data_IF_119120640024
#
_entry.id   IF_119120640024
#
_cell.length_a   1.000
_cell.length_b   1.000
_cell.length_c   1.000
_cell.angle_alpha   90.00
_cell.angle_beta   90.00
_cell.angle_gamma   90.00
#
_symmetry.space_group_name_H-M   'P 1'
#
loop_
_entity.id
_entity.type
_entity.pdbx_description
1 polymer ?
#
# COMPACT_ATOMS: atom_id res chain seq x y z
N UNK A 1 -29.28 43.68 -37.50
CA UNK A 1 -29.27 42.79 -38.85
C UNK A 1 -28.85 41.59 -38.30
N UNK A 2 -29.96 40.82 -38.46
CA UNK A 2 -29.91 39.73 -39.77
C UNK A 2 -28.66 38.78 -39.77
N UNK A 3 -28.68 37.05 -39.48
CA UNK A 3 -29.43 36.67 -39.80
C UNK A 3 -28.94 35.01 -39.52
N UNK A 4 -30.09 34.15 -39.25
CA UNK A 4 -30.37 32.94 -38.17
C UNK A 4 -30.25 31.88 -39.30
N UNK A 5 -29.66 30.39 -39.29
CA UNK A 5 -30.48 28.87 -40.21
C UNK A 5 -28.96 28.58 -41.01
N UNK A 6 -28.44 27.23 -41.22
CA UNK A 6 -29.38 25.84 -40.43
C UNK A 6 -29.75 25.50 -41.80
N UNK A 7 -29.31 24.05 -41.85
CA UNK A 7 -30.09 22.79 -42.38
C UNK A 7 -29.24 22.24 -44.01
N UNK A 8 -29.60 21.57 -44.96
CA UNK A 8 -29.73 20.19 -44.64
C UNK A 8 -30.26 19.48 -46.19
N UNK A 9 -28.73 18.38 -46.04
CA UNK A 9 -29.16 17.67 -46.65
C UNK A 9 -29.19 16.73 -48.19
N UNK A 10 -28.70 16.01 -49.22
CA UNK A 10 -29.41 15.02 -49.94
C UNK A 10 -28.85 15.82 -51.49
N UNK A 11 -28.11 14.48 -51.82
CA UNK A 11 -28.18 13.25 -53.73
C UNK A 11 -28.00 13.97 -54.90
N UNK A 12 -27.01 14.39 -55.79
CA UNK A 12 -27.85 13.68 -57.19
C UNK A 12 -27.83 13.67 -58.28
N UNK A 13 -26.47 13.11 -58.73
CA UNK A 13 -26.28 12.97 -60.11
C UNK A 13 -26.56 14.14 -61.34
N UNK A 14 -25.27 13.67 -62.47
CA UNK A 14 -25.11 13.51 -64.12
C UNK A 14 -23.64 14.10 -64.56
N UNK A 15 -22.91 13.23 -64.88
CA UNK A 15 -22.82 12.89 -65.91
C UNK A 15 -22.09 13.75 -67.26
N UNK A 16 -21.11 13.45 -67.73
CA UNK A 16 -20.64 12.51 -69.26
C UNK A 16 -18.99 12.65 -69.41
N UNK A 17 -18.07 11.65 -69.55
CA UNK A 17 -17.37 10.92 -70.17
C UNK A 17 -15.68 11.92 -70.83
N UNK A 18 -15.02 11.45 -70.99
CA UNK A 18 -14.77 10.20 -72.18
C UNK A 18 -13.21 9.71 -71.81
N UNK A 19 -13.08 8.45 -72.55
CA UNK A 19 -12.55 7.49 -72.08
C UNK A 19 -10.76 7.46 -72.74
N UNK A 20 -9.97 6.84 -72.67
CA UNK A 20 -9.11 5.87 -72.89
C UNK A 20 -8.00 4.92 -72.10
N UNK A 21 -8.10 3.93 -72.46
CA UNK A 21 -7.86 2.20 -71.56
C UNK A 21 -5.87 2.49 -71.50
N UNK A 22 -5.77 1.46 -70.84
CA UNK A 22 -5.72 -0.11 -70.88
C UNK A 22 -4.72 -0.28 -69.73
N UNK A 23 -5.89 -1.73 -69.32
CA UNK A 23 -5.16 -2.98 -68.63
C UNK A 23 -4.94 -3.17 -67.30
N UNK A 24 -5.64 -4.16 -66.65
CA UNK A 24 -5.36 -4.96 -65.55
C UNK A 24 -6.58 -5.02 -64.54
N UNK A 25 -6.55 -6.71 -65.16
CA UNK A 25 -8.01 -7.41 -64.95
C UNK A 25 -8.48 -7.53 -63.40
N UNK A 26 -9.61 -7.49 -63.08
CA UNK A 26 -10.41 -7.85 -61.48
C UNK A 26 -10.64 -9.16 -60.90
N UNK A 27 -10.64 -9.88 -59.89
CA UNK A 27 -11.88 -9.40 -59.47
C UNK A 27 -11.33 -10.15 -58.29
N UNK A 28 -12.31 -9.62 -56.84
CA UNK A 28 -12.51 -10.48 -55.72
C UNK A 28 -13.84 -10.88 -55.38
N UNK A 29 -13.68 -12.23 -54.80
CA UNK A 29 -15.04 -12.62 -53.86
C UNK A 29 -16.10 -13.28 -54.50
N UNK A 30 -16.33 -14.45 -53.87
CA UNK A 30 -17.22 -15.32 -53.46
C UNK A 30 -17.13 -16.69 -54.31
N UNK A 31 -18.09 -18.31 -53.80
CA UNK A 31 -18.47 -17.99 -53.11
C UNK A 31 -18.67 -18.85 -52.06
N UNK A 32 -20.01 -19.36 -51.55
CA UNK A 32 -20.09 -20.16 -50.09
C UNK A 32 -20.18 -21.61 -50.77
N UNK A 33 -20.12 -22.69 -49.46
CA UNK A 33 -20.78 -23.93 -49.29
C UNK A 33 -19.29 -25.04 -49.29
N UNK A 34 -19.27 -25.50 -48.35
CA UNK A 34 -18.99 -26.77 -48.29
C UNK A 34 -18.85 -28.42 -48.43
N UNK A 35 -17.79 -28.73 -47.50
CA UNK A 35 -17.82 -29.88 -47.40
C UNK A 35 -16.71 -31.17 -47.97
N UNK A 36 -15.99 -31.77 -47.37
CA UNK A 36 -15.68 -33.22 -47.34
C UNK A 36 -13.94 -32.96 -47.57
N UNK A 37 -13.10 -32.96 -46.66
CA UNK A 37 -12.06 -34.17 -46.60
C UNK A 37 -11.27 -34.29 -45.59
N UNK A 38 -11.15 -35.28 -44.60
CA UNK A 38 -10.32 -35.34 -43.30
C UNK A 38 -9.13 -35.27 -42.96
N UNK A 39 -8.41 -35.06 -43.36
CA UNK A 39 -7.09 -34.55 -43.26
C UNK A 39 -5.86 -33.59 -42.32
N UNK A 40 -7.12 -33.59 -40.75
CA UNK A 40 -6.39 -32.52 -39.89
C UNK A 40 -5.83 -33.47 -39.22
N UNK A 41 -4.27 -33.65 -39.42
CA UNK A 41 -3.16 -34.07 -38.25
C UNK A 41 -2.05 -33.57 -38.48
N UNK A 42 -1.39 -32.64 -37.69
CA UNK A 42 0.09 -32.14 -37.95
C UNK A 42 0.47 -31.37 -38.49
N UNK A 43 0.26 -30.11 -38.29
CA UNK A 43 0.88 -28.46 -38.36
C UNK A 43 0.77 -27.56 -37.39
N UNK A 44 -0.34 -27.99 -36.57
CA UNK A 44 -0.25 -26.91 -35.22
C UNK A 44 -0.34 -28.25 -33.77
N UNK A 45 1.02 -28.93 -33.60
CA UNK A 45 1.08 -28.90 -32.10
C UNK A 45 0.78 -27.51 -31.30
N UNK A 46 -0.21 -27.17 -30.49
CA UNK A 46 0.12 -25.67 -29.73
C UNK A 46 1.03 -26.04 -28.36
N UNK A 47 2.25 -25.31 -28.68
CA UNK A 47 2.60 -24.72 -27.25
C UNK A 47 2.24 -24.16 -26.30
N UNK A 48 1.00 -24.42 -26.17
CA UNK A 48 0.64 -23.81 -25.06
C UNK A 48 0.17 -24.34 -24.05
N UNK A 49 1.18 -25.44 -23.32
CA UNK A 49 1.10 -25.88 -21.88
C UNK A 49 2.12 -25.26 -21.12
N UNK A 50 2.07 -23.88 -21.61
CA UNK A 50 2.66 -23.09 -20.49
C UNK A 50 2.09 -22.54 -19.29
N UNK A 51 0.74 -22.92 -18.63
CA UNK A 51 -0.05 -22.14 -17.50
C UNK A 51 0.54 -23.44 -16.48
N UNK A 52 1.09 -24.84 -16.43
CA UNK A 52 1.10 -25.58 -15.51
C UNK A 52 2.10 -25.29 -14.47
N UNK A 53 3.39 -24.41 -15.53
CA UNK A 53 4.68 -24.56 -15.15
C UNK A 53 4.74 -23.08 -14.47
N UNK A 54 4.06 -22.19 -15.38
CA UNK A 54 4.53 -20.61 -14.16
C UNK A 54 3.48 -20.59 -12.95
N UNK A 55 2.62 -21.32 -12.96
CA UNK A 55 1.77 -21.41 -11.76
C UNK A 55 2.22 -22.36 -10.67
N UNK A 56 3.20 -22.94 -11.00
CA UNK A 56 3.95 -24.37 -10.21
C UNK A 56 5.36 -23.28 -9.79
N UNK A 57 5.95 -22.95 -10.68
CA UNK A 57 6.88 -21.62 -10.69
C UNK A 57 6.77 -20.27 -9.59
N UNK A 58 5.44 -20.13 -9.72
CA UNK A 58 5.12 -19.03 -8.60
C UNK A 58 4.82 -20.03 -7.64
N UNK A 59 3.98 -20.24 -7.17
CA UNK A 59 3.39 -21.41 -5.99
C UNK A 59 4.81 -22.00 -5.42
N UNK A 60 5.82 -22.39 -6.02
CA UNK A 60 7.56 -22.88 -5.57
C UNK A 60 7.99 -21.74 -5.34
N UNK A 61 7.96 -20.28 -5.96
CA UNK A 61 8.47 -18.92 -5.46
C UNK A 61 7.55 -18.49 -4.26
N UNK A 62 6.60 -18.68 -4.18
CA UNK A 62 5.72 -18.55 -2.85
C UNK A 62 6.41 -19.69 -1.38
N UNK A 63 6.59 -20.42 -1.93
CA UNK A 63 6.40 -21.95 -0.95
C UNK A 63 7.90 -21.29 -0.77
N UNK A 64 9.17 -20.85 -1.11
CA UNK A 64 10.01 -20.62 -0.95
C UNK A 64 10.37 -19.70 -0.15
N UNK A 65 9.62 -18.31 -0.34
CA UNK A 65 9.02 -17.27 0.95
C UNK A 65 8.29 -17.93 1.92
N UNK A 66 7.79 -19.01 1.87
CA UNK A 66 6.99 -19.62 2.81
C UNK A 66 7.85 -20.46 3.57
N UNK A 67 8.93 -20.85 3.63
CA UNK A 67 9.79 -22.37 3.69
C UNK A 67 11.05 -21.64 4.40
N UNK A 68 11.08 -20.42 4.56
CA UNK A 68 12.27 -19.52 5.44
C UNK A 68 11.49 -19.79 6.64
N UNK A 69 9.98 -19.44 6.80
CA UNK A 69 9.40 -19.64 8.67
C UNK A 69 10.42 -20.72 9.52
N UNK A 70 10.95 -21.81 9.09
CA UNK A 70 11.16 -22.73 9.87
C UNK A 70 12.72 -22.40 10.18
N UNK A 71 13.68 -21.28 10.00
CA UNK A 71 14.72 -21.00 10.75
C UNK A 71 14.32 -20.74 12.36
N UNK A 72 15.65 -21.00 12.65
CA UNK A 72 15.88 -21.39 14.18
C UNK A 72 15.30 -19.66 14.43
N UNK A 73 14.63 -19.60 15.62
CA UNK A 73 13.14 -18.17 16.18
C UNK A 73 14.50 -17.23 16.38
N UNK A 74 14.78 -16.40 15.40
CA UNK A 74 15.46 -15.44 15.11
C UNK A 74 15.34 -14.51 16.45
N UNK A 75 15.49 -14.09 17.28
CA UNK A 75 15.49 -13.17 18.24
C UNK A 75 15.87 -11.92 17.84
N UNK A 76 14.70 -11.14 17.82
CA UNK A 76 14.55 -9.83 17.53
C UNK A 76 14.50 -8.16 18.35
N UNK A 77 15.61 -7.60 18.27
CA UNK A 77 15.81 -6.67 19.18
C UNK A 77 14.03 -6.14 19.78
N UNK A 78 14.36 -5.95 20.72
CA UNK A 78 12.73 -5.30 21.49
C UNK A 78 12.66 -4.45 22.22
N UNK A 79 12.83 -3.41 21.86
CA UNK A 79 12.35 -1.94 23.02
C UNK A 79 11.22 -2.20 23.92
N UNK A 80 11.72 -2.03 25.14
CA UNK A 80 10.90 -1.84 26.38
C UNK A 80 11.22 -0.51 27.18
N UNK A 81 10.26 0.59 27.54
CA UNK A 81 10.39 1.75 27.84
C UNK A 81 9.12 1.72 28.99
N UNK A 82 9.97 2.49 30.10
CA UNK A 82 9.00 3.28 30.95
C UNK A 82 8.80 4.60 31.08
N UNK A 83 7.80 4.91 31.24
CA UNK A 83 7.32 6.63 30.82
C UNK A 83 7.67 6.83 32.35
N UNK A 84 7.00 5.98 33.29
CA UNK A 84 6.66 6.70 34.88
C UNK A 84 8.01 6.97 35.67
N UNK A 85 7.17 7.36 37.08
CA UNK A 85 8.52 7.64 38.11
C UNK A 85 9.57 6.52 38.86
N UNK A 86 10.61 6.68 38.85
CA UNK A 86 11.11 5.67 39.61
C UNK A 86 12.90 6.05 39.35
N UNK A 87 13.43 5.78 40.26
CA UNK A 87 15.30 5.95 40.60
C UNK A 87 15.29 4.56 40.06
N UNK A 88 15.26 3.18 40.20
CA UNK A 88 16.01 2.31 39.85
C UNK A 88 14.56 1.25 39.13
N UNK A 89 15.00 1.17 37.87
CA UNK A 89 14.02 0.36 36.88
C UNK A 89 14.34 -0.86 35.94
N UNK A 90 13.79 -1.55 36.19
CA UNK A 90 14.26 -3.25 36.00
C UNK A 90 12.96 -3.86 35.45
N UNK A 91 13.09 -5.09 34.41
CA UNK A 91 11.69 -5.70 33.67
C UNK A 91 12.45 -6.68 34.30
N UNK A 92 11.38 -7.72 33.86
CA UNK A 92 11.58 -9.19 33.99
C UNK A 92 10.54 -9.64 33.55
N UNK A 93 10.49 -10.79 32.67
CA UNK A 93 9.45 -11.76 31.60
C UNK A 93 9.37 -13.14 30.83
N UNK A 94 8.27 -13.56 30.14
CA UNK A 94 8.48 -14.75 30.00
C UNK A 94 9.66 -15.16 29.29
N UNK A 95 10.50 -14.38 29.09
CA UNK A 95 11.76 -14.36 27.75
C UNK A 95 13.11 -14.57 28.85
N UNK A 96 12.79 -14.39 30.27
CA UNK A 96 14.10 -14.58 31.18
C UNK A 96 13.28 -15.86 32.08
N UNK A 97 12.64 -16.56 31.81
CA UNK A 97 11.50 -17.09 32.68
C UNK A 97 11.16 -16.54 33.77
N UNK A 98 11.29 -15.26 34.23
CA UNK A 98 11.16 -14.75 35.57
C UNK A 98 12.18 -14.38 36.37
N UNK A 99 13.43 -14.75 36.19
CA UNK A 99 14.57 -15.35 36.66
C UNK A 99 15.72 -14.48 37.07
N UNK A 100 15.71 -13.40 36.34
CA UNK A 100 16.17 -12.59 36.95
C UNK A 100 15.77 -10.71 36.48
N UNK A 101 16.13 -10.10 36.94
CA UNK A 101 15.71 -8.61 36.52
C UNK A 101 16.56 -7.91 35.90
N UNK A 102 16.51 -7.31 34.75
CA UNK A 102 17.61 -6.30 33.92
C UNK A 102 17.28 -4.94 34.15
N UNK A 103 18.05 -4.76 34.30
CA UNK A 103 18.19 -3.19 34.37
C UNK A 103 17.88 -1.88 33.31
N UNK A 104 17.07 -1.10 33.55
CA UNK A 104 16.89 -0.24 31.96
C UNK A 104 17.39 1.42 32.84
N UNK A 105 18.21 1.81 31.21
CA UNK A 105 19.04 2.43 31.47
C UNK A 105 18.09 4.17 31.04
N UNK A 106 18.37 4.76 32.57
CA UNK A 106 17.85 6.26 32.31
C UNK A 106 18.14 7.20 31.51
N UNK A 107 17.29 7.66 30.45
CA UNK A 107 17.14 8.58 29.26
C UNK A 107 16.31 9.87 29.76
N UNK A 108 16.88 10.71 30.26
CA UNK A 108 16.10 11.84 30.69
C UNK A 108 14.47 11.56 31.26
N UNK A 109 13.58 11.45 31.13
CA UNK A 109 12.26 10.98 32.04
C UNK A 109 11.99 9.83 31.08
N UNK A 110 12.65 9.20 30.65
CA UNK A 110 12.14 7.82 30.46
C UNK A 110 13.37 6.76 30.77
N UNK A 111 13.07 5.24 30.93
CA UNK A 111 14.01 4.10 31.20
C UNK A 111 13.38 3.32 30.35
N UNK A 112 14.62 2.96 29.46
CA UNK A 112 14.68 2.05 28.14
C UNK A 112 15.60 1.12 28.59
N UNK A 113 15.60 -0.16 27.52
CA UNK A 113 16.28 -1.62 27.24
C UNK A 113 15.64 -2.44 25.91
N UNK A 114 16.97 -2.68 25.72
CA UNK A 114 16.42 -3.48 24.44
C UNK A 114 17.06 -4.86 25.05
N UNK A 115 16.35 -5.68 24.44
CA UNK A 115 15.79 -7.19 24.79
C UNK A 115 15.67 -8.02 23.42
N UNK A 116 16.12 -9.21 23.18
CA UNK A 116 16.14 -9.75 21.99
C UNK A 116 15.00 -11.09 22.03
N UNK A 117 14.19 -10.85 21.55
CA UNK A 117 12.79 -11.83 21.25
C UNK A 117 12.95 -12.55 20.46
N UNK A 118 12.46 -13.73 20.22
CA UNK A 118 11.48 -14.35 19.51
C UNK A 118 10.39 -14.43 19.16
N UNK A 119 9.83 -14.35 18.04
CA UNK A 119 8.38 -13.76 17.47
C UNK A 119 7.51 -14.58 18.56
N UNK A 120 6.48 -13.90 18.94
CA UNK A 120 5.39 -14.86 19.59
C UNK A 120 4.73 -13.74 20.68
N UNK A 121 4.10 -14.09 21.57
CA UNK A 121 3.45 -13.39 22.92
C UNK A 121 4.39 -13.72 23.89
N UNK A 122 4.80 -12.27 24.67
CA UNK A 122 5.45 -12.07 25.83
C UNK A 122 4.99 -11.47 26.96
N UNK A 123 5.08 -12.33 28.04
CA UNK A 123 4.78 -11.33 29.36
C UNK A 123 5.61 -11.30 29.68
N UNK A 124 5.69 -9.51 30.53
CA UNK A 124 6.27 -8.81 31.41
C UNK A 124 5.83 -8.18 32.31
N UNK A 125 7.02 -7.55 33.27
CA UNK A 125 6.40 -7.10 34.12
C UNK A 125 7.84 -5.56 34.76
N UNK A 126 7.50 -4.57 35.02
CA UNK A 126 8.44 -3.67 35.34
C UNK A 126 8.34 -3.67 37.25
N UNK A 127 9.88 -3.47 37.70
CA UNK A 127 10.08 -3.61 39.40
C UNK A 127 10.92 -2.40 39.50
N UNK A 128 10.29 -1.20 40.25
CA UNK A 128 10.36 0.19 39.99
C UNK A 128 10.65 1.14 41.71
N UNK A 129 11.58 0.89 41.94
CA UNK A 129 11.73 1.58 43.37
C UNK A 129 11.34 0.23 44.51
N UNK A 130 11.20 -1.27 44.09
CA UNK A 130 11.41 -2.37 44.88
C UNK A 130 9.47 -2.52 44.95
N UNK A 131 8.82 -2.37 44.06
CA UNK A 131 7.30 -2.81 43.81
C UNK A 131 7.22 -3.05 41.95
N UNK A 132 6.52 -4.07 42.24
CA UNK A 132 6.11 -4.44 41.20
C UNK A 132 5.15 -3.70 40.12
N UNK A 133 5.05 -3.30 39.00
CA UNK A 133 4.27 -2.45 38.41
C UNK A 133 3.71 -2.67 37.14
N UNK A 134 2.86 -2.28 36.05
CA UNK A 134 2.74 -2.42 35.34
C UNK A 134 2.51 -1.16 33.93
N UNK A 135 2.77 -1.24 33.18
CA UNK A 135 2.67 0.39 32.01
C UNK A 135 0.92 0.10 31.63
N UNK A 136 0.29 1.30 32.14
CA UNK A 136 -1.01 0.97 32.14
C UNK A 136 -1.84 1.53 30.45
N UNK A 137 -0.71 1.82 29.59
CA UNK A 137 -0.70 2.22 28.08
C UNK A 137 -0.58 1.46 27.41
N UNK A 138 0.11 0.25 28.32
CA UNK A 138 0.48 -0.94 26.97
C UNK A 138 -0.75 -2.16 27.16
N UNK A 139 -1.10 -3.16 26.43
CA UNK A 139 -1.79 -4.08 26.56
C UNK A 139 -1.53 -4.97 27.80
N UNK A 140 -2.48 -5.60 28.18
CA UNK A 140 -2.40 -6.05 29.90
C UNK A 140 -2.60 -7.70 29.83
N UNK A 141 -2.30 -8.78 30.21
CA UNK A 141 -2.99 -9.69 30.41
C UNK A 141 -2.78 -10.06 32.30
N UNK A 142 -4.04 -10.88 32.60
CA UNK A 142 -4.53 -10.99 34.06
C UNK A 142 -4.11 -12.46 34.17
N UNK A 143 -3.05 -12.74 34.69
CA UNK A 143 -3.07 -14.57 34.92
C UNK A 143 -3.77 -15.22 36.23
N UNK A 144 -3.78 -16.24 36.19
CA UNK A 144 -5.17 -17.02 36.75
C UNK A 144 -4.65 -17.19 37.99
N UNK A 145 -3.63 -16.60 39.05
CA UNK A 145 -3.47 -15.72 40.20
C UNK A 145 -3.55 -14.55 40.41
N UNK A 146 -4.05 -13.64 39.74
CA UNK A 146 -4.61 -12.78 39.82
C UNK A 146 -3.29 -11.68 39.64
N UNK A 147 -2.36 -11.79 39.26
CA UNK A 147 -1.41 -11.22 38.60
C UNK A 147 -1.17 -10.80 37.29
N UNK A 148 -1.42 -8.98 37.15
CA UNK A 148 -1.87 -8.53 36.17
C UNK A 148 0.30 -8.25 35.22
N UNK A 149 0.28 -8.68 34.48
CA UNK A 149 1.16 -8.43 33.68
C UNK A 149 1.32 -7.92 32.37
N UNK A 150 2.06 -6.74 31.75
CA UNK A 150 2.12 -6.10 30.20
C UNK A 150 2.06 -7.40 29.28
N UNK A 151 1.61 -7.28 28.45
CA UNK A 151 2.12 -8.43 27.06
C UNK A 151 2.40 -7.52 25.80
N UNK A 152 3.45 -8.34 25.26
CA UNK A 152 3.79 -7.67 23.91
C UNK A 152 4.16 -8.80 22.73
N UNK A 153 3.54 -8.42 21.68
CA UNK A 153 3.31 -8.92 20.36
C UNK A 153 4.50 -9.02 19.83
N UNK A 154 5.58 -9.65 19.67
CA UNK A 154 6.47 -9.40 17.86
C UNK A 154 6.14 -10.39 16.91
N UNK A 155 6.03 -9.70 15.68
CA UNK A 155 5.70 -10.32 14.97
C UNK A 155 7.24 -10.05 14.00
N UNK A 156 6.73 -11.01 12.46
CA UNK A 156 7.81 -10.72 11.61
C UNK A 156 7.40 -9.41 11.03
N UNK A 157 6.30 -8.82 10.79
CA UNK A 157 6.23 -7.44 10.15
C UNK A 157 6.77 -6.38 10.62
N UNK A 158 7.06 -6.42 11.93
CA UNK A 158 7.45 -5.52 12.79
C UNK A 158 8.96 -5.00 12.53
N UNK A 159 9.33 -5.61 12.01
CA UNK A 159 10.89 -5.41 11.32
C UNK A 159 11.43 -4.88 9.90
N UNK A 160 10.34 -5.36 8.93
CA UNK A 160 10.16 -5.31 7.97
C UNK A 160 9.25 -3.79 7.46
N UNK A 161 10.64 -2.67 7.61
CA UNK A 161 9.64 -0.89 7.47
C UNK A 161 8.30 -0.97 6.47
N UNK A 162 8.37 -1.44 5.70
CA UNK A 162 7.46 -1.60 4.50
C UNK A 162 6.18 -2.27 5.10
N UNK A 163 6.45 -3.28 5.90
CA UNK A 163 5.00 -4.16 6.61
C UNK A 163 4.66 -3.64 7.68
N UNK A 164 5.35 -3.22 8.72
CA UNK A 164 5.25 -2.29 9.72
C UNK A 164 4.30 -1.09 9.24
N UNK A 165 4.49 -0.66 8.48
CA UNK A 165 4.05 0.57 7.93
C UNK A 165 2.47 0.22 7.81
N UNK A 166 2.38 -0.93 6.67
CA UNK A 166 0.94 -0.94 5.72
C UNK A 166 0.52 -1.45 6.93
N UNK A 167 0.58 -2.54 8.03
CA UNK A 167 -0.03 -2.68 9.55
C UNK A 167 -0.23 -1.73 9.73
N UNK A 168 0.45 -0.42 10.10
CA UNK A 168 0.04 0.34 11.08
C UNK A 168 -0.90 1.56 10.34
N UNK A 169 -0.94 1.79 9.09
CA UNK A 169 -2.07 2.28 8.10
C UNK A 169 -3.44 1.86 8.07
N UNK A 170 -3.58 0.61 8.15
CA UNK A 170 -4.84 -0.32 8.30
C UNK A 170 -4.99 0.21 10.12
N UNK A 171 -4.29 -0.20 11.04
CA UNK A 171 -4.74 0.17 12.38
C UNK A 171 -5.29 1.89 12.24
N UNK A 172 -4.87 2.75 11.24
CA UNK A 172 -5.33 4.14 11.57
C UNK A 172 -6.25 4.12 9.90
N UNK A 173 -6.98 3.41 10.41
CA UNK A 173 -8.44 3.35 9.12
C UNK A 173 -9.31 4.75 8.82
N UNK A 174 -9.17 5.71 9.46
CA UNK A 174 -9.36 7.15 9.54
C UNK A 174 -8.30 8.00 8.89
N UNK A 175 -7.84 7.61 7.20
CA UNK A 175 -6.96 8.02 6.40
C UNK A 175 -8.00 8.85 5.35
N UNK A 176 -9.26 8.79 5.72
CA UNK A 176 -9.96 9.51 4.72
C UNK A 176 -9.48 10.96 4.47
N UNK A 177 -8.95 11.68 5.40
CA UNK A 177 -8.64 12.72 5.47
C UNK A 177 -7.38 13.47 4.66
N UNK A 178 -6.09 12.32 4.18
CA UNK A 178 -5.38 12.32 3.80
C UNK A 178 -5.03 11.80 2.32
N UNK A 179 -6.55 11.62 1.88
CA UNK A 179 -6.85 11.24 0.67
C UNK A 179 -7.00 12.65 -0.33
N UNK A 180 -6.04 12.99 -1.18
CA UNK A 180 -6.59 14.10 -1.96
C UNK A 180 -7.89 14.17 -2.60
N UNK A 181 -8.29 12.42 -3.32
CA UNK A 181 -9.59 12.08 -3.07
C UNK A 181 -10.57 12.79 -2.19
N UNK A 182 -11.51 12.61 -2.67
CA UNK A 182 -13.23 13.20 -1.80
C UNK A 182 -13.40 11.54 -1.52
N UNK A 183 -13.45 11.73 0.20
CA UNK A 183 -14.06 10.55 0.66
C UNK A 183 -15.31 9.90 -0.28
N UNK A 184 -15.17 8.72 -0.71
CA UNK A 184 -16.75 7.66 -1.36
C UNK A 184 -16.89 7.83 -2.81
N UNK A 185 -17.41 6.93 -3.34
CA UNK A 185 -18.16 7.25 -5.23
C UNK A 185 -18.38 8.48 -5.46
N UNK A 186 -17.88 8.91 -6.43
CA UNK A 186 -17.96 10.05 -7.12
C UNK A 186 -19.59 10.00 -8.04
N UNK A 187 -20.66 10.70 -7.75
CA UNK A 187 -21.76 10.57 -8.04
C UNK A 187 -22.16 12.26 -8.63
N UNK A 188 -23.16 12.42 -9.60
CA UNK A 188 -23.37 13.41 -10.08
C UNK A 188 -24.43 14.24 -9.68
N UNK A 189 -24.87 13.61 -8.90
CA UNK A 189 -26.03 14.39 -7.91
C UNK A 189 -25.45 15.81 -7.26
N UNK A 190 -26.32 16.77 -7.10
CA UNK A 190 -26.12 18.15 -6.50
C UNK A 190 -25.89 17.91 -5.54
N UNK A 191 -24.65 18.81 -5.30
CA UNK A 191 -24.01 18.87 -3.96
C UNK A 191 -24.92 19.44 -3.05
N UNK A 192 -25.55 18.93 -1.41
CA UNK A 192 -26.71 19.79 -1.11
C UNK A 192 -25.73 20.34 0.31
N UNK A 193 -25.72 21.72 0.66
CA UNK A 193 -24.58 22.40 1.73
C UNK A 193 -25.07 22.35 2.82
N UNK A 194 -24.52 21.68 4.13
CA UNK A 194 -24.93 21.31 5.32
C UNK A 194 -24.79 22.84 6.16
N UNK A 195 -25.50 22.91 6.91
CA UNK A 195 -25.65 24.43 7.65
C UNK A 195 -24.42 24.96 8.13
N UNK A 196 -23.60 24.07 8.61
CA UNK A 196 -21.98 24.10 8.74
C UNK A 196 -21.46 24.75 8.06
N UNK A 197 -21.22 24.78 6.64
CA UNK A 197 -20.61 24.63 5.88
C UNK A 197 -20.47 26.30 5.07
N UNK A 198 -22.34 26.54 5.13
CA UNK A 198 -22.60 27.95 5.01
C UNK A 198 -21.76 29.17 4.97
N UNK A 199 -20.98 28.72 6.17
CA UNK A 199 -20.26 30.00 6.65
C UNK A 199 -18.91 29.71 6.39
N UNK A 200 -18.48 28.75 5.89
CA UNK A 200 -16.83 28.66 5.18
C UNK A 200 -16.53 29.50 4.02
N UNK A 201 -15.76 30.40 3.72
CA UNK A 201 -15.52 30.81 2.64
C UNK A 201 -14.48 29.80 1.97
N UNK A 202 -14.28 29.98 0.17
CA UNK A 202 -13.47 29.19 -0.19
C UNK A 202 -11.68 29.45 -0.06
N UNK A 203 -11.21 28.68 0.27
CA UNK A 203 -9.77 28.77 0.12
C UNK A 203 -9.06 30.10 -0.30
N UNK A 204 -8.33 30.87 0.24
CA UNK A 204 -7.29 31.87 -0.56
C UNK A 204 -6.52 31.07 -1.57
N UNK A 205 -6.55 31.70 -3.14
CA UNK A 205 -5.35 30.84 -3.79
C UNK A 205 -3.65 31.10 -3.56
N UNK A 206 -3.12 29.82 -3.32
CA UNK A 206 -1.54 30.61 -2.80
C UNK A 206 -1.16 31.48 -4.25
N UNK A 207 -0.07 31.99 -3.73
CA UNK A 207 0.50 32.68 -4.44
C UNK A 207 1.65 32.40 -5.50
N UNK A 208 1.89 32.42 -6.78
CA UNK A 208 2.85 32.21 -7.73
C UNK A 208 4.09 32.34 -6.93
N UNK A 209 4.97 30.90 -7.12
CA UNK A 209 6.23 31.16 -6.88
C UNK A 209 7.06 31.89 -7.72
N UNK A 210 7.78 32.79 -6.98
CA UNK A 210 8.10 34.21 -7.40
C UNK A 210 9.10 33.94 -8.61
N UNK A 211 8.98 34.32 -9.61
CA UNK A 211 10.18 34.03 -11.00
C UNK A 211 11.45 34.78 -10.02
N UNK A 212 11.99 34.06 -10.33
CA UNK A 212 13.60 33.80 -9.78
C UNK A 212 13.70 35.52 -10.35
N UNK A 213 14.13 36.53 -9.47
CA UNK A 213 15.14 37.62 -10.00
C UNK A 213 16.35 37.19 -10.40
N UNK A 214 16.47 37.31 -11.86
CA UNK A 214 17.90 37.75 -12.50
C UNK A 214 18.97 37.42 -11.24
N UNK A 215 19.48 37.00 -10.55
CA UNK A 215 20.48 37.82 -9.67
C UNK A 215 21.76 37.52 -10.84
N UNK A 216 21.99 38.97 -11.00
CA UNK A 216 23.78 39.05 -12.29
C UNK A 216 24.06 38.18 -11.70
N UNK A 217 24.84 37.44 -12.13
CA UNK A 217 26.13 36.28 -11.91
C UNK A 217 26.86 37.64 -12.63
N UNK A 218 28.03 38.04 -11.86
CA UNK A 218 29.55 38.39 -12.01
C UNK A 218 30.06 37.50 -12.27
N UNK A 219 30.66 37.04 -13.94
CA UNK A 219 31.77 36.49 -13.87
C UNK A 219 33.59 36.91 -13.77
N UNK A 220 33.45 37.27 -12.59
CA UNK A 220 35.13 37.14 -12.27
C UNK A 220 36.03 36.65 -13.32
N UNK A 221 36.47 36.36 -14.26
CA UNK A 221 37.78 35.74 -14.69
C UNK A 221 38.75 36.30 -14.17
N UNK A 222 39.66 35.34 -13.85
CA UNK A 222 41.16 35.15 -13.42
C UNK A 222 41.46 33.41 -14.29
#
# INVERSE_FOLDING_TARGET
MGNTSSERAAMGHGEKAQQRDIRGNKEGGGPKILMDSPEDADIFHGEDMKAPLEKEEFLAWQQDLEADDKGPTLDRPTVFRWTGDGREVYISGSFNNWSNKIPLIRSQNTFVTIVDLPEGEHQYKFYVDGQWTHDPTEPVVTSQLGTVNNLIQVKKTDFEVFDALMVDSQKCSDMSDLSSSPPGPYHQDAYVPKQEEKFKSPPILPPPPAAGHPQQRHWHFL
#
